data_IF_666176998210
#
_entry.id   IF_666176998210
#
_cell.length_a   1.000
_cell.length_b   1.000
_cell.length_c   1.000
_cell.angle_alpha   90.00
_cell.angle_beta   90.00
_cell.angle_gamma   90.00
#
_symmetry.space_group_name_H-M   'P 1'
#
loop_
_entity.id
_entity.type
_entity.pdbx_description
1 polymer ?
#
# COMPACT_ATOMS: atom_id res chain seq x y z
N UNK A 1 -25.99 -9.82 18.18
CA UNK A 1 -24.69 -8.73 18.79
C UNK A 1 -23.40 -9.90 18.74
N UNK A 2 -23.52 -10.37 19.84
CA UNK A 2 -22.16 -10.88 20.82
C UNK A 2 -21.84 -12.24 20.39
N UNK A 3 -23.08 -13.17 19.89
CA UNK A 3 -22.56 -14.59 19.16
C UNK A 3 -22.06 -14.48 17.89
N UNK A 4 -22.97 -13.61 16.99
CA UNK A 4 -23.05 -13.63 15.49
C UNK A 4 -22.16 -12.12 15.51
N UNK A 5 -22.04 -11.82 16.16
CA UNK A 5 -21.05 -10.60 15.85
C UNK A 5 -21.29 -9.72 14.61
N UNK A 6 -22.69 -9.62 14.67
CA UNK A 6 -23.40 -8.51 13.62
C UNK A 6 -23.27 -6.68 13.99
N UNK A 7 -23.14 -6.56 12.57
CA UNK A 7 -23.76 -4.82 12.45
C UNK A 7 -24.55 -4.69 12.87
N UNK A 8 -24.61 -3.45 13.25
CA UNK A 8 -26.02 -2.35 13.54
C UNK A 8 -27.25 -2.80 12.16
N UNK A 9 -26.64 -2.35 10.96
CA UNK A 9 -27.56 -2.50 10.42
C UNK A 9 -27.88 -4.21 9.98
N UNK A 10 -27.25 -5.04 9.99
CA UNK A 10 -27.46 -6.59 10.19
C UNK A 10 -28.97 -7.16 11.08
N UNK A 11 -28.69 -6.18 12.10
CA UNK A 11 -29.19 -6.16 13.15
C UNK A 11 -30.59 -5.48 12.87
N UNK A 12 -30.59 -4.05 11.94
CA UNK A 12 -31.74 -3.71 11.76
C UNK A 12 -32.67 -4.96 11.01
N UNK A 13 -31.78 -5.23 9.91
CA UNK A 13 -32.49 -5.99 8.89
C UNK A 13 -33.14 -7.59 9.70
N UNK A 14 -32.49 -8.09 10.14
CA UNK A 14 -33.02 -9.52 11.53
C UNK A 14 -34.15 -8.96 11.80
N UNK A 15 -33.72 -7.16 12.67
CA UNK A 15 -35.42 -7.40 13.21
C UNK A 15 -36.17 -7.07 12.56
N UNK A 16 -35.96 -6.30 11.28
CA UNK A 16 -37.50 -5.92 10.47
C UNK A 16 -37.80 -7.18 10.08
N UNK A 17 -37.20 -8.11 9.50
CA UNK A 17 -37.56 -9.76 9.04
C UNK A 17 -37.90 -10.51 10.07
N UNK A 18 -37.37 -10.73 11.04
CA UNK A 18 -38.10 -11.98 12.03
C UNK A 18 -38.72 -11.38 13.59
N UNK A 19 -38.96 -9.93 13.33
CA UNK A 19 -39.59 -9.49 14.95
C UNK A 19 -40.74 -7.99 14.23
N UNK A 20 -39.97 -6.90 14.29
CA UNK A 20 -41.27 -5.94 14.00
C UNK A 20 -40.11 -4.73 13.21
N UNK A 21 -40.80 -4.55 11.80
CA UNK A 21 -40.58 -3.97 10.78
C UNK A 21 -40.90 -2.62 10.67
N UNK A 22 -41.46 -2.06 12.20
CA UNK A 22 -41.73 -0.29 12.70
C UNK A 22 -40.43 -0.04 13.17
N UNK A 23 -39.83 -0.78 13.78
CA UNK A 23 -38.53 -0.72 14.82
C UNK A 23 -37.51 0.24 13.94
N UNK A 24 -37.13 1.74 14.40
CA UNK A 24 -36.38 2.33 13.68
C UNK A 24 -34.85 1.61 14.17
N UNK A 25 -33.76 1.88 13.49
CA UNK A 25 -32.57 2.31 13.67
C UNK A 25 -31.99 2.48 14.98
N UNK A 26 -32.48 4.02 14.98
CA UNK A 26 -32.29 4.96 16.61
C UNK A 26 -32.79 3.91 17.76
N UNK A 27 -33.78 3.59 17.35
CA UNK A 27 -34.42 2.86 18.77
C UNK A 27 -33.55 1.46 18.97
N UNK A 28 -33.53 0.37 17.92
CA UNK A 28 -32.38 -0.08 17.89
C UNK A 28 -30.89 0.09 18.68
N UNK A 29 -30.40 1.00 18.49
CA UNK A 29 -29.17 1.44 18.83
C UNK A 29 -29.40 1.68 20.32
N UNK A 30 -30.36 2.77 20.94
CA UNK A 30 -30.59 3.08 22.21
C UNK A 30 -31.02 1.64 22.67
N UNK A 31 -31.55 0.28 22.39
CA UNK A 31 -31.46 -0.42 23.38
C UNK A 31 -30.12 -1.22 23.37
N UNK A 32 -29.32 -1.49 22.41
CA UNK A 32 -28.16 -1.81 22.43
C UNK A 32 -26.87 -1.23 23.67
N UNK A 33 -27.40 0.38 23.22
CA UNK A 33 -26.83 1.02 24.39
C UNK A 33 -26.92 0.44 25.59
N UNK A 34 -28.26 0.38 26.07
CA UNK A 34 -28.97 0.61 27.43
C UNK A 34 -28.22 -1.40 28.25
N UNK A 35 -27.81 -2.01 27.42
CA UNK A 35 -28.01 -3.37 27.51
C UNK A 35 -26.01 -3.55 27.28
N UNK A 36 -25.26 -2.42 27.09
CA UNK A 36 -23.65 -2.29 26.49
C UNK A 36 -23.11 -3.13 25.87
N UNK A 37 -24.12 -3.97 25.25
CA UNK A 37 -23.82 -4.50 24.09
C UNK A 37 -23.54 -3.55 22.46
N UNK A 38 -24.04 -2.48 22.76
CA UNK A 38 -23.57 -1.51 21.30
C UNK A 38 -22.25 -1.71 20.50
N UNK A 39 -20.93 -1.96 21.44
CA UNK A 39 -20.23 -2.04 20.40
C UNK A 39 -19.73 -3.48 20.35
N UNK A 40 -19.38 -3.72 19.26
CA UNK A 40 -19.04 -5.29 18.67
C UNK A 40 -18.28 -5.69 19.95
N UNK A 41 -18.21 -6.86 20.14
CA UNK A 41 -16.80 -7.72 20.96
C UNK A 41 -15.38 -7.19 19.80
N UNK A 42 -14.34 -6.70 20.41
CA UNK A 42 -13.35 -7.33 19.50
C UNK A 42 -13.20 -8.55 19.69
N UNK A 43 -13.58 -8.79 18.16
CA UNK A 43 -12.81 -10.16 17.59
C UNK A 43 -12.00 -10.45 17.84
N UNK A 44 -11.35 -11.52 18.38
CA UNK A 44 -9.96 -11.57 18.63
C UNK A 44 -9.43 -12.21 17.11
N UNK A 45 -9.29 -10.77 16.46
CA UNK A 45 -9.03 -10.77 14.87
C UNK A 45 -7.53 -11.31 15.14
N UNK A 46 -6.99 -12.38 14.55
CA UNK A 46 -5.88 -12.88 14.76
C UNK A 46 -4.55 -12.22 15.24
N UNK A 47 -3.48 -11.92 15.63
CA UNK A 47 -3.10 -10.66 16.14
C UNK A 47 -2.16 -10.70 14.33
N UNK A 48 -2.57 -9.12 13.81
CA UNK A 48 -2.44 -8.88 12.60
C UNK A 48 -0.58 -8.96 12.76
N UNK A 49 -0.97 -10.05 11.78
CA UNK A 49 1.12 -10.72 12.52
C UNK A 49 2.11 -9.66 12.14
N UNK A 50 2.64 -9.53 13.25
CA UNK A 50 4.10 -8.87 12.90
C UNK A 50 4.83 -9.29 11.73
N UNK A 51 4.92 -8.15 10.60
CA UNK A 51 5.76 -8.45 9.84
C UNK A 51 7.28 -8.66 10.44
N UNK A 52 7.78 -10.08 10.21
CA UNK A 52 9.24 -10.64 10.74
C UNK A 52 9.97 -9.67 10.30
N UNK A 53 11.08 -8.89 10.91
CA UNK A 53 12.26 -8.03 10.39
C UNK A 53 13.00 -8.65 9.22
N UNK A 54 13.28 -7.85 8.77
CA UNK A 54 13.84 -8.23 7.21
C UNK A 54 15.29 -7.21 6.77
N UNK A 55 16.17 -7.86 6.40
CA UNK A 55 17.00 -7.01 6.12
C UNK A 55 16.72 -6.17 4.79
N UNK A 56 17.31 -5.00 5.31
CA UNK A 56 16.97 -3.70 4.00
C UNK A 56 17.26 -4.40 2.82
N UNK A 57 16.63 -3.88 1.90
CA UNK A 57 16.79 -4.30 0.18
C UNK A 57 15.58 -5.35 0.25
N UNK A 58 14.40 -5.78 0.96
CA UNK A 58 13.59 -6.28 0.98
C UNK A 58 12.41 -5.08 0.19
N UNK A 59 12.06 -4.78 -1.45
CA UNK A 59 11.06 -4.28 -1.39
C UNK A 59 9.67 -4.49 -1.93
N UNK A 60 8.87 -3.89 -1.11
CA UNK A 60 7.41 -4.23 -1.88
C UNK A 60 7.01 -3.27 -3.05
N UNK A 61 6.58 -4.14 -3.99
CA UNK A 61 5.80 -2.68 -5.12
C UNK A 61 4.60 -2.92 -5.11
N UNK A 62 3.86 -1.61 -5.46
CA UNK A 62 2.56 -1.50 -6.05
C UNK A 62 2.74 -0.01 -6.76
N UNK A 63 1.12 -0.67 -7.60
CA UNK A 63 0.94 0.66 -8.58
C UNK A 63 -0.52 1.64 -8.00
N UNK A 64 -0.31 2.63 -7.40
CA UNK A 64 -1.55 3.36 -7.56
C UNK A 64 -2.11 4.19 -8.65
N UNK A 65 -2.95 3.60 -8.71
CA UNK A 65 -4.00 4.99 -9.93
C UNK A 65 -4.55 5.98 -9.36
N UNK A 66 -4.45 6.85 -9.83
CA UNK A 66 -4.86 8.47 -9.84
C UNK A 66 -5.41 8.51 -10.49
N UNK A 67 -6.55 9.86 -9.87
CA UNK A 67 -8.01 10.34 -11.01
C UNK A 67 -7.33 10.63 -11.96
N UNK A 68 -7.82 10.84 -12.48
CA UNK A 68 -7.74 11.02 -14.03
C UNK A 68 -7.97 12.91 -14.32
N UNK A 69 -6.95 13.39 -14.44
CA UNK A 69 -6.60 14.77 -14.81
C UNK A 69 -6.17 15.44 -16.05
N UNK A 70 -7.01 15.95 -16.86
CA UNK A 70 -6.88 16.39 -18.02
C UNK A 70 -7.04 15.42 -19.24
N UNK A 71 -8.19 14.64 -18.96
CA UNK A 71 -8.56 13.25 -19.64
C UNK A 71 -7.63 12.44 -19.30
N UNK A 72 -6.17 12.76 -19.22
CA UNK A 72 -5.04 11.83 -19.02
C UNK A 72 -5.15 10.89 -17.56
N UNK A 73 -4.80 9.08 -18.02
CA UNK A 73 -4.37 8.32 -16.68
C UNK A 73 -3.43 8.93 -16.18
N UNK A 74 -3.07 8.55 -15.20
CA UNK A 74 -1.81 8.90 -14.03
C UNK A 74 -1.77 7.85 -13.21
N UNK A 75 -0.47 7.32 -12.78
CA UNK A 75 -0.19 6.00 -11.55
C UNK A 75 0.98 6.18 -10.87
N UNK A 76 1.34 6.24 -9.83
CA UNK A 76 2.10 6.08 -8.82
C UNK A 76 2.87 4.76 -8.98
N UNK A 77 3.98 4.66 -9.53
CA UNK A 77 4.61 3.48 -9.01
C UNK A 77 5.49 3.62 -7.26
N UNK A 78 4.94 2.62 -6.38
CA UNK A 78 5.51 2.80 -4.86
C UNK A 78 6.55 2.13 -4.84
N UNK A 79 7.13 1.68 -4.08
CA UNK A 79 8.25 1.39 -3.87
C UNK A 79 8.61 1.54 -2.58
N UNK A 80 8.56 0.66 -1.31
CA UNK A 80 8.77 0.39 -0.02
C UNK A 80 9.81 -0.50 0.27
N UNK A 81 10.99 -0.14 1.15
CA UNK A 81 11.90 -1.09 1.69
C UNK A 81 10.78 -1.48 2.96
N UNK A 82 11.10 -2.89 3.18
CA UNK A 82 10.23 -3.38 4.49
C UNK A 82 10.81 -3.26 5.69
N UNK A 83 12.21 -3.19 6.14
CA UNK A 83 12.97 -2.72 7.34
C UNK A 83 12.82 -1.07 7.61
N UNK A 84 13.21 -0.58 6.56
CA UNK A 84 13.44 1.28 7.04
C UNK A 84 12.11 1.95 6.58
N UNK A 85 11.48 1.10 5.90
CA UNK A 85 9.82 1.97 5.36
C UNK A 85 10.12 2.88 4.66
N UNK A 86 11.32 3.22 4.32
CA UNK A 86 11.88 4.54 3.08
C UNK A 86 10.87 4.12 2.00
N UNK A 87 10.09 5.62 1.69
CA UNK A 87 9.47 5.15 0.08
C UNK A 87 10.21 5.60 -1.06
N UNK A 88 9.87 5.08 -2.34
CA UNK A 88 10.29 5.51 -3.43
C UNK A 88 8.87 5.51 -3.93
N UNK A 89 8.74 6.58 -4.85
CA UNK A 89 7.76 7.06 -5.64
C UNK A 89 8.39 7.34 -7.44
N UNK A 90 7.76 6.94 -8.15
CA UNK A 90 7.60 7.35 -9.55
C UNK A 90 6.05 7.50 -10.08
N UNK A 91 6.08 8.63 -10.66
CA UNK A 91 4.29 9.67 -11.66
C UNK A 91 4.90 8.70 -12.93
N UNK A 92 3.69 7.88 -13.29
CA UNK A 92 3.78 7.53 -14.94
C UNK A 92 2.36 7.75 -15.64
N UNK A 93 2.60 7.44 -16.48
CA UNK A 93 1.32 7.97 -17.27
C UNK A 93 0.77 6.62 -18.01
N UNK A 94 1.72 5.78 -17.96
CA UNK A 94 1.66 4.48 -18.67
C UNK A 94 1.96 3.11 -18.01
N UNK A 95 1.08 2.28 -17.60
CA UNK A 95 1.03 1.30 -16.80
C UNK A 95 1.36 -0.06 -17.09
N UNK A 96 1.95 -0.16 -19.13
CA UNK A 96 2.66 -1.13 -19.62
C UNK A 96 4.25 -1.67 -18.59
N UNK A 97 4.14 -3.27 -19.24
CA UNK A 97 5.57 -3.93 -18.60
C UNK A 97 6.54 -3.23 -18.69
N UNK A 98 6.85 -3.16 -20.09
CA UNK A 98 8.18 -1.97 -20.47
C UNK A 98 8.26 -0.38 -19.66
N UNK A 99 7.02 -0.02 -19.15
CA UNK A 99 7.18 1.67 -18.53
C UNK A 99 7.65 0.61 -16.88
N UNK A 100 6.84 0.38 -16.31
CA UNK A 100 7.47 -0.43 -15.28
C UNK A 100 8.49 -1.01 -15.37
N UNK A 101 8.89 -1.87 -15.99
CA UNK A 101 10.38 -2.39 -16.20
C UNK A 101 11.43 -1.32 -16.03
N UNK A 102 11.25 -0.17 -16.77
CA UNK A 102 11.91 1.09 -16.69
C UNK A 102 12.28 2.04 -15.07
N UNK A 103 11.01 1.83 -14.54
CA UNK A 103 10.69 2.33 -13.11
C UNK A 103 11.62 1.30 -12.12
N UNK A 104 11.68 -0.09 -12.22
CA UNK A 104 12.49 -1.12 -11.67
C UNK A 104 14.32 -0.77 -12.09
N UNK A 105 14.44 -0.25 -13.27
CA UNK A 105 15.84 -0.26 -13.28
C UNK A 105 16.26 1.35 -12.67
N UNK A 106 15.22 2.19 -12.85
CA UNK A 106 15.40 3.59 -12.14
C UNK A 106 15.55 3.28 -10.59
N UNK A 107 14.45 3.10 -10.02
CA UNK A 107 14.60 2.92 -8.75
C UNK A 107 16.58 2.06 -8.17
N UNK A 108 16.41 0.28 -8.56
CA UNK A 108 17.13 -0.03 -8.49
C UNK A 108 18.60 0.89 -8.91
N UNK A 109 18.96 1.56 -9.52
CA UNK A 109 20.01 2.75 -9.40
C UNK A 109 19.68 4.06 -8.63
N UNK A 110 18.44 3.96 -8.08
CA UNK A 110 18.25 5.28 -6.97
C UNK A 110 18.54 4.79 -5.38
N UNK A 111 18.69 3.57 -5.35
CA UNK A 111 18.63 2.93 -4.11
C UNK A 111 20.13 2.74 -3.81
N UNK A 112 20.36 3.38 -2.27
CA UNK A 112 22.01 3.22 -1.96
C UNK A 112 22.42 2.04 -1.24
N UNK A 113 21.55 1.07 -1.32
CA UNK A 113 21.83 -0.48 -0.64
C UNK A 113 21.46 -1.67 -1.84
N UNK A 114 21.95 -2.60 -1.89
CA UNK A 114 21.50 -3.89 -2.60
C UNK A 114 20.15 -4.35 -2.45
N UNK A 115 19.30 -4.36 -3.45
CA UNK A 115 17.71 -5.01 -3.23
C UNK A 115 18.08 -6.16 -3.62
N UNK A 116 17.87 -7.19 -2.72
CA UNK A 116 17.66 -8.69 -2.56
C UNK A 116 16.43 -9.43 -2.96
N UNK A 117 15.37 -8.50 -2.62
CA UNK A 117 13.89 -9.53 -3.00
C UNK A 117 13.04 -8.59 -3.12
N UNK A 118 12.07 -8.40 -4.29
CA UNK A 118 11.20 -7.72 -4.49
C UNK A 118 9.78 -8.72 -4.69
N UNK A 119 9.01 -8.01 -3.68
CA UNK A 119 7.17 -8.47 -3.56
C UNK A 119 6.27 -7.50 -4.22
N UNK A 120 5.66 -8.18 -5.14
CA UNK A 120 4.25 -7.65 -6.36
C UNK A 120 3.11 -7.93 -6.05
N UNK A 121 2.12 -7.35 -6.30
CA UNK A 121 1.10 -8.37 -6.51
C UNK A 121 0.87 -9.10 -7.98
N UNK A 122 -0.12 -9.53 -8.21
CA UNK A 122 -0.14 -10.21 -8.93
C UNK A 122 -0.61 -9.18 -10.45
N UNK A 123 -0.62 -8.16 -10.77
CA UNK A 123 -0.77 -7.28 -11.73
C UNK A 123 -0.15 -7.12 -12.96
N UNK A 124 -1.17 -7.33 -14.08
CA UNK A 124 -0.47 -8.02 -15.50
C UNK A 124 0.90 -6.79 -16.31
N UNK A 125 1.19 -5.93 -15.31
CA UNK A 125 1.89 -5.09 -14.91
C UNK A 125 3.63 -5.91 -14.72
N UNK A 126 3.52 -6.30 -13.74
CA UNK A 126 4.36 -7.49 -12.99
C UNK A 126 4.76 -8.75 -13.44
N UNK A 127 3.85 -9.28 -13.70
CA UNK A 127 3.86 -10.66 -14.01
C UNK A 127 3.00 -11.13 -15.31
N UNK A 128 2.76 -11.73 -15.94
CA UNK A 128 2.17 -12.87 -16.71
C UNK A 128 1.25 -13.80 -16.20
N UNK A 129 1.47 -14.14 -15.12
CA UNK A 129 0.42 -15.25 -14.23
C UNK A 129 -0.81 -15.76 -14.72
N UNK A 130 -1.28 -14.38 -15.00
CA UNK A 130 -2.68 -14.12 -15.27
C UNK A 130 -3.01 -13.69 -17.06
N UNK A 131 -1.81 -13.93 -17.60
CA UNK A 131 -2.28 -12.96 -18.95
C UNK A 131 -2.66 -14.31 -20.27
N UNK A 132 -2.61 -14.07 -21.37
CA UNK A 132 -3.47 -14.82 -22.62
C UNK A 132 -2.66 -16.22 -22.35
N UNK A 133 -1.72 -16.46 -21.90
CA UNK A 133 -1.43 -18.23 -21.86
C UNK A 133 -1.63 -19.16 -20.81
N UNK A 134 -3.09 -18.58 -20.35
CA UNK A 134 -3.71 -19.20 -18.93
C UNK A 134 -4.30 -20.55 -19.52
N UNK A 135 -4.27 -20.82 -20.85
CA UNK A 135 -4.59 -22.75 -20.98
C UNK A 135 -3.64 -23.57 -21.05
N UNK A 136 -2.16 -23.17 -20.96
CA UNK A 136 -0.90 -24.01 -20.30
C UNK A 136 -1.00 -24.26 -19.05
N UNK A 137 -1.06 -23.32 -18.08
CA UNK A 137 -1.23 -23.19 -16.44
C UNK A 137 -1.35 -22.48 -15.99
N UNK A 138 -2.47 -21.58 -15.43
CA UNK A 138 -3.07 -20.51 -15.00
C UNK A 138 -2.25 -20.28 -13.46
N UNK A 139 -1.82 -21.18 -13.03
CA UNK A 139 -1.29 -20.98 -11.55
C UNK A 139 0.13 -20.60 -11.59
N UNK A 140 0.94 -20.67 -12.80
CA UNK A 140 2.58 -20.17 -12.77
C UNK A 140 2.93 -18.89 -13.80
N UNK A 141 3.95 -18.25 -13.44
CA UNK A 141 4.06 -17.30 -14.05
C UNK A 141 5.38 -18.07 -15.07
N UNK A 142 5.37 -17.51 -16.26
CA UNK A 142 6.33 -18.06 -17.24
C UNK A 142 7.95 -17.78 -16.86
N UNK A 143 7.97 -16.50 -16.04
CA UNK A 143 9.54 -15.76 -15.62
C UNK A 143 9.88 -15.29 -16.69
N UNK A 144 9.22 -14.84 -17.67
CA UNK A 144 9.62 -14.30 -19.08
C UNK A 144 9.60 -13.00 -19.25
N UNK A 145 7.98 -12.68 -17.98
CA UNK A 145 7.75 -10.83 -18.11
C UNK A 145 9.06 -10.06 -17.83
N UNK A 146 8.95 -8.61 -18.76
CA UNK A 146 10.17 -7.77 -18.40
C UNK A 146 10.78 -7.73 -16.86
N UNK A 147 9.71 -7.88 -15.85
CA UNK A 147 9.58 -7.15 -14.54
C UNK A 147 10.81 -8.56 -14.33
N UNK A 148 10.36 -10.15 -14.42
CA UNK A 148 10.87 -10.98 -13.79
C UNK A 148 12.34 -11.08 -14.99
N UNK A 149 12.71 -10.54 -15.88
CA UNK A 149 14.01 -10.50 -16.73
C UNK A 149 14.96 -9.52 -15.79
N UNK A 150 14.73 -8.57 -15.60
CA UNK A 150 15.32 -7.19 -14.76
C UNK A 150 15.67 -8.34 -13.45
N UNK A 151 14.61 -8.38 -12.66
CA UNK A 151 14.81 -8.92 -11.52
C UNK A 151 16.14 -10.39 -11.73
N UNK A 152 16.01 -11.33 -12.76
CA UNK A 152 16.81 -11.89 -12.82
C UNK A 152 17.85 -11.84 -13.26
N UNK A 153 18.45 -10.71 -13.69
CA UNK A 153 19.58 -10.13 -14.21
C UNK A 153 20.48 -9.40 -13.06
N UNK A 154 20.24 -8.73 -12.21
CA UNK A 154 20.27 -8.63 -10.98
C UNK A 154 20.10 -9.16 -10.18
N UNK A 155 19.67 -9.96 -9.95
CA UNK A 155 19.88 -11.05 -8.59
C UNK A 155 19.21 -11.58 -7.92
N UNK A 156 17.73 -10.50 -8.51
CA UNK A 156 16.54 -10.70 -7.63
C UNK A 156 15.80 -11.24 -7.26
N UNK A 157 15.24 -12.01 -5.85
CA UNK A 157 14.02 -12.71 -6.19
C UNK A 157 13.00 -12.00 -6.25
N UNK A 158 12.53 -11.80 -7.40
CA UNK A 158 10.67 -11.45 -7.53
C UNK A 158 9.59 -12.46 -6.82
N UNK A 159 9.41 -12.11 -5.77
CA UNK A 159 7.93 -12.78 -5.46
C UNK A 159 6.64 -12.14 -5.61
N UNK A 160 5.41 -13.28 -5.87
CA UNK A 160 4.04 -12.91 -5.99
C UNK A 160 2.83 -12.70 -4.76
N UNK A 161 1.95 -12.22 -4.72
CA UNK A 161 1.35 -12.50 -3.41
C UNK A 161 0.55 -13.45 -4.03
N UNK A 162 0.33 -14.27 -2.80
CA UNK A 162 -0.84 -15.14 -2.75
C UNK A 162 -1.89 -14.50 -3.24
N UNK A 163 -2.36 -15.34 -4.41
CA UNK A 163 -3.47 -15.16 -5.18
C UNK A 163 -4.40 -15.10 -3.78
N UNK A 164 -5.37 -13.75 -3.74
CA UNK A 164 -7.11 -13.99 -3.00
C UNK A 164 -6.16 -14.01 -1.25
N UNK A 165 -4.91 -13.74 -1.01
CA UNK A 165 -4.45 -13.38 0.08
C UNK A 165 -4.04 -11.68 0.21
N UNK A 166 -4.29 -10.64 0.27
CA UNK A 166 -4.08 -9.53 -0.12
C UNK A 166 -3.05 -8.89 1.25
N UNK A 167 -3.45 -9.43 2.53
CA UNK A 167 -2.81 -9.29 3.67
C UNK A 167 -0.96 -9.21 3.18
N UNK A 168 -0.70 -9.69 1.69
CA UNK A 168 0.72 -9.88 1.80
C UNK A 168 1.57 -8.77 1.73
N UNK A 169 0.70 -7.71 0.95
CA UNK A 169 1.10 -6.52 0.57
C UNK A 169 0.97 -5.55 1.32
N UNK A 170 0.33 -5.74 2.36
CA UNK A 170 -0.30 -4.45 3.74
C UNK A 170 0.55 -3.43 3.78
N UNK A 171 1.69 -3.41 3.86
CA UNK A 171 2.54 -2.29 3.63
C UNK A 171 2.35 -1.25 2.36
N UNK A 172 2.52 -1.81 1.52
CA UNK A 172 2.05 -0.68 0.40
C UNK A 172 0.95 -0.06 0.22
N UNK A 173 -0.19 -1.16 0.75
CA UNK A 173 -1.77 -1.01 0.93
C UNK A 173 -2.14 0.26 1.71
N UNK A 174 -1.02 0.52 3.07
CA UNK A 174 -1.15 1.18 4.24
C UNK A 174 -0.62 2.30 3.48
N UNK A 175 0.57 2.45 3.14
CA UNK A 175 0.70 3.63 1.90
C UNK A 175 0.27 4.04 1.38
N UNK A 176 -0.35 3.70 0.77
CA UNK A 176 -1.07 3.82 -0.74
C UNK A 176 -2.73 4.71 -0.23
N UNK A 177 -3.03 4.09 1.06
CA UNK A 177 -4.31 4.78 1.93
C UNK A 177 -3.66 5.87 2.30
N UNK A 178 -3.07 6.50 3.21
CA UNK A 178 -2.46 7.48 3.32
C UNK A 178 -2.05 8.66 1.90
N UNK A 179 -1.58 8.23 0.85
CA UNK A 179 -1.46 9.07 -0.36
C UNK A 179 -2.82 9.35 -0.17
N UNK A 180 -3.92 8.20 -0.61
CA UNK A 180 -5.01 8.44 -0.94
C UNK A 180 -5.83 9.80 0.66
N UNK A 181 -5.69 10.00 1.94
CA UNK A 181 -6.15 10.37 2.58
C UNK A 181 -5.23 11.74 2.40
N UNK A 182 -3.80 12.00 1.93
CA UNK A 182 -3.37 13.39 1.74
C UNK A 182 -3.84 14.00 0.42
N UNK A 183 -4.30 13.36 -0.63
CA UNK A 183 -4.88 13.80 -1.39
C UNK A 183 -6.21 14.27 -1.84
N UNK A 184 -6.73 13.41 -0.80
CA UNK A 184 -8.41 13.86 -0.46
C UNK A 184 -8.58 15.26 0.43
N UNK A 185 -7.26 15.23 1.05
CA UNK A 185 -7.60 16.67 2.00
C UNK A 185 -6.53 17.30 1.57
N UNK A 186 -6.11 17.50 0.43
CA UNK A 186 -5.69 18.20 -0.16
C UNK A 186 -6.84 19.86 -0.38
N UNK A 187 -6.58 21.03 -0.86
CA UNK A 187 -7.35 22.02 -0.67
C UNK A 187 -8.17 21.72 -2.28
N UNK A 188 -6.94 21.68 -2.71
CA UNK A 188 -7.55 21.66 -4.40
C UNK A 188 -7.87 19.84 -4.63
N UNK A 189 -8.66 19.15 -3.85
CA UNK A 189 -9.48 17.66 -3.94
C UNK A 189 -10.78 19.07 -3.59
N UNK A 190 -11.79 18.89 -4.68
CA UNK A 190 -12.97 19.16 -4.70
C UNK A 190 -14.39 18.67 -3.64
N UNK A 191 -15.24 19.03 -3.17
CA UNK A 191 -16.54 17.84 -2.73
C UNK A 191 -16.88 16.60 -3.58
N UNK A 192 -16.67 15.54 -3.02
CA UNK A 192 -16.49 14.42 -3.51
C UNK A 192 -15.04 13.77 -3.87
N UNK A 193 -14.08 14.13 -3.31
CA UNK A 193 -13.06 13.22 -3.44
C UNK A 193 -12.21 13.68 -5.03
N UNK A 194 -12.86 14.60 -5.83
CA UNK A 194 -12.30 14.37 -7.00
C UNK A 194 -11.35 15.55 -6.82
N UNK A 195 -9.88 14.99 -7.41
CA UNK A 195 -8.97 16.15 -7.90
C UNK A 195 -9.18 17.27 -8.46
N UNK A 196 -9.19 18.31 -8.10
CA UNK A 196 -9.05 19.30 -8.71
C UNK A 196 -7.92 20.34 -9.20
N UNK A 197 -6.27 19.52 -8.81
CA UNK A 197 -5.54 19.88 -9.10
C UNK A 197 -5.40 20.79 -10.74
N UNK A 198 -4.88 21.98 -10.75
CA UNK A 198 -4.74 23.36 -11.71
C UNK A 198 -3.71 22.08 -12.76
N UNK A 199 -3.07 21.34 -12.70
CA UNK A 199 -2.56 20.84 -13.83
C UNK A 199 -1.59 19.19 -13.06
N UNK A 200 -0.88 18.61 -14.15
CA UNK A 200 -0.10 17.06 -13.44
C UNK A 200 1.09 17.53 -12.71
N UNK A 201 2.00 18.87 -13.47
CA UNK A 201 3.17 19.21 -12.21
C UNK A 201 2.70 19.85 -10.42
N UNK A 202 1.24 19.98 -11.04
CA UNK A 202 0.94 20.36 -9.19
C UNK A 202 1.12 19.49 -8.53
N UNK A 203 0.17 18.79 -8.94
CA UNK A 203 -0.16 17.11 -8.13
C UNK A 203 1.00 16.72 -7.63
N UNK A 204 1.81 16.26 -8.66
CA UNK A 204 3.26 15.70 -9.18
C UNK A 204 4.06 16.60 -7.99
N UNK A 205 3.92 17.48 -7.99
CA UNK A 205 4.91 18.42 -7.10
C UNK A 205 4.69 17.80 -5.57
N UNK A 206 3.24 17.84 -5.42
CA UNK A 206 2.32 17.71 -3.85
C UNK A 206 2.86 16.13 -3.70
N UNK A 207 2.96 15.43 -4.71
CA UNK A 207 2.95 13.95 -4.24
C UNK A 207 4.13 13.47 -4.03
N UNK A 208 4.97 13.79 -4.70
CA UNK A 208 7.01 14.39 -4.12
C UNK A 208 6.85 14.75 -2.72
N UNK A 209 6.70 15.71 -2.73
CA UNK A 209 6.51 16.82 -0.96
C UNK A 209 6.40 15.65 -0.32
N UNK A 210 4.97 14.99 -0.37
CA UNK A 210 4.32 14.48 0.72
C UNK A 210 5.54 12.98 0.55
N UNK A 211 6.01 12.37 0.18
CA UNK A 211 6.80 11.18 0.13
C UNK A 211 8.09 11.71 1.01
N UNK A 212 8.34 13.09 0.62
CA UNK A 212 9.85 13.45 1.16
C UNK A 212 9.42 13.47 2.95
N UNK A 213 7.77 14.62 3.15
CA UNK A 213 7.78 14.43 4.48
C UNK A 213 7.30 13.48 5.06
N UNK A 214 6.76 12.30 4.33
CA UNK A 214 6.42 10.53 5.13
C UNK A 214 8.06 9.75 5.33
N UNK A 215 9.19 10.15 5.07
CA UNK A 215 10.39 10.05 4.54
C UNK A 215 11.20 10.53 6.16
N UNK A 216 10.68 11.50 6.27
CA UNK A 216 11.27 12.42 7.04
C UNK A 216 10.61 12.72 8.66
N UNK A 217 9.54 11.87 8.34
CA UNK A 217 8.46 11.58 9.49
C UNK A 217 8.78 10.41 10.57
N UNK A 218 8.69 10.47 11.66
CA UNK A 218 9.14 9.60 12.87
C UNK A 218 8.19 8.85 12.96
N UNK A 219 8.28 7.29 12.62
CA UNK A 219 7.43 6.23 13.09
C UNK A 219 7.58 5.46 14.08
N UNK A 220 5.83 5.61 14.84
CA UNK A 220 5.81 4.05 15.93
C UNK A 220 6.71 3.00 14.92
N UNK A 221 6.46 2.62 14.52
CA UNK A 221 7.07 0.75 13.49
C UNK A 221 8.36 0.96 13.91
N UNK A 222 9.21 2.06 13.63
CA UNK A 222 10.29 2.50 13.80
C UNK A 222 11.48 2.78 14.87
N UNK A 223 10.80 2.35 15.97
CA UNK A 223 10.96 3.07 17.44
C UNK A 223 11.26 4.70 17.50
N UNK A 224 9.87 4.97 16.99
CA UNK A 224 10.61 6.57 16.27
C UNK A 224 11.54 7.68 15.36
N UNK A 225 11.71 6.59 14.86
CA UNK A 225 13.09 7.20 13.85
C UNK A 225 12.13 7.49 12.60
N UNK A 226 12.90 8.33 12.24
CA UNK A 226 12.25 8.21 10.62
C UNK A 226 13.17 7.48 9.34
N UNK A 227 11.92 7.28 8.09
CA UNK A 227 12.31 5.86 7.68
C UNK A 227 14.17 6.46 6.59
N UNK A 228 14.35 8.19 6.14
CA UNK A 228 15.31 8.04 5.89
C UNK A 228 16.42 8.26 6.94
N UNK A 229 16.22 8.51 7.82
CA UNK A 229 17.59 8.45 9.58
C UNK A 229 17.90 6.90 9.17
N UNK A 230 16.67 5.73 9.39
CA UNK A 230 17.24 4.56 9.05
C UNK A 230 17.82 4.12 8.01
N UNK A 231 17.49 4.71 6.82
CA UNK A 231 18.51 4.02 5.59
C UNK A 231 19.81 4.93 6.00
N UNK A 232 19.96 5.86 5.92
CA UNK A 232 21.53 6.98 6.24
C UNK A 232 22.25 6.00 7.05
N UNK A 233 21.60 5.55 8.04
CA UNK A 233 22.32 4.50 9.67
C UNK A 233 22.65 3.70 8.65
N UNK A 234 21.88 2.71 8.14
CA UNK A 234 22.51 1.28 7.41
C UNK A 234 23.17 1.49 6.26
N UNK A 235 23.46 2.79 5.52
CA UNK A 235 24.63 3.16 4.24
C UNK A 235 25.90 3.43 4.94
N UNK A 236 25.83 4.01 6.10
CA UNK A 236 27.37 4.15 7.13
C UNK A 236 27.30 5.85 6.64
N UNK A 237 26.51 6.40 6.34
CA UNK A 237 26.88 7.94 6.06
C UNK A 237 26.47 8.55 7.14
N UNK A 238 26.59 7.90 8.02
CA UNK A 238 26.34 8.78 9.57
C UNK A 238 27.51 8.38 10.68
N UNK A 239 28.16 7.66 10.04
CA UNK A 239 29.74 7.77 10.81
C UNK A 239 30.69 9.09 11.39
N UNK A 240 30.04 10.05 11.36
CA UNK A 240 31.07 11.13 11.40
C UNK A 240 30.48 12.02 12.03
N UNK A 241 29.55 11.30 12.89
CA UNK A 241 29.51 12.06 14.51
C UNK A 241 29.86 11.27 15.45
N UNK A 242 31.13 12.52 16.12
CA UNK A 242 31.44 11.73 17.05
C UNK A 242 32.79 10.34 17.24
N UNK A 243 33.79 11.33 16.99
CA UNK A 243 34.72 10.88 17.79
C UNK A 243 36.18 12.39 17.51
N UNK A 244 35.75 12.83 17.98
CA UNK A 244 36.91 13.85 18.54
C UNK A 244 37.63 13.35 20.00
N UNK A 245 38.49 12.64 20.18
CA UNK A 245 39.86 12.50 21.28
C UNK A 245 40.82 13.72 21.04
#
# INVERSE_FOLDING_TARGET
>A
RQELELSLDDIVEVMHRCCNDALSRSAIHRCLLRHGISRRPLSSKPAVGRFEPAPVGFIHIDLKHLTRLEGHPSYVFVAIDRATRFVHIEIIERRDASTIAACLVRLLTAFPYPVHTILTDNGAEFTDRFGAARWRNPSRPTGKHAFDLICRWYGIDHRLTRPFHPQTNGMAERFNRRLADALRNHPASGNGGKNRFASHDQRDAFLYAFVDSYNKTRLRCLDYKAPAELLANLTGHNTKAGISV
#
